data_IF_213845860968
#
_entry.id   IF_213845860968
#
_cell.length_a   1.000
_cell.length_b   1.000
_cell.length_c   1.000
_cell.angle_alpha   90.00
_cell.angle_beta   90.00
_cell.angle_gamma   90.00
#
_symmetry.space_group_name_H-M   'P 1'
#
loop_
_entity.id
_entity.type
_entity.pdbx_description
1 polymer ?
#
# COMPACT_ATOMS: atom_id res chain seq x y z
N UNK A 1 -14.23 -1.84 -18.64
CA UNK A 1 -12.85 -1.44 -18.65
C UNK A 1 -12.85 -1.08 -17.53
N UNK A 2 -12.08 -0.91 -16.19
CA UNK A 2 -11.51 -0.10 -15.30
C UNK A 2 -10.84 0.81 -16.16
N UNK A 3 -11.16 2.45 -15.70
CA UNK A 3 -10.24 3.12 -16.01
C UNK A 3 -9.17 3.45 -15.17
N UNK A 4 -7.90 2.77 -15.86
CA UNK A 4 -6.55 3.36 -15.34
C UNK A 4 -6.47 4.57 -14.58
N UNK A 5 -6.44 4.68 -13.60
CA UNK A 5 -6.37 6.29 -12.45
C UNK A 5 -5.23 6.26 -11.61
N UNK A 6 -4.73 6.83 -11.64
CA UNK A 6 -3.19 7.42 -11.14
C UNK A 6 -3.53 8.58 -9.40
N UNK A 7 -4.97 8.85 -9.51
CA UNK A 7 -5.04 9.88 -9.21
C UNK A 7 -5.05 10.52 -7.88
N UNK A 8 -5.08 9.19 -6.99
CA UNK A 8 -4.38 8.94 -6.14
C UNK A 8 -2.20 9.86 -5.52
N UNK A 9 -2.49 8.58 -6.33
CA UNK A 9 -0.66 8.76 -6.25
C UNK A 9 -0.34 10.24 -6.77
N UNK A 10 -0.86 10.63 -7.70
CA UNK A 10 -1.07 12.37 -8.36
C UNK A 10 -1.01 13.44 -7.54
N UNK A 11 -2.58 13.22 -7.01
CA UNK A 11 -2.35 13.99 -5.63
C UNK A 11 -1.63 14.39 -4.24
N UNK A 12 -1.15 12.74 -4.47
CA UNK A 12 -0.25 12.65 -3.36
C UNK A 12 0.90 13.51 -3.30
N UNK A 13 1.69 13.38 -4.67
CA UNK A 13 2.75 14.05 -5.03
C UNK A 13 3.01 14.81 -5.17
N UNK A 14 1.92 15.67 -5.60
CA UNK A 14 1.79 17.00 -5.27
C UNK A 14 1.72 17.62 -4.07
N UNK A 15 0.95 16.84 -3.14
CA UNK A 15 1.24 17.65 -1.64
C UNK A 15 2.23 17.41 -1.16
N UNK A 16 2.92 16.79 -1.36
CA UNK A 16 4.52 16.08 -0.99
C UNK A 16 5.06 17.12 -1.58
N UNK A 17 4.92 17.78 -3.00
CA UNK A 17 5.86 18.83 -3.37
C UNK A 17 5.39 20.27 -2.56
N UNK A 18 3.81 20.35 -2.18
CA UNK A 18 3.75 21.65 -1.89
C UNK A 18 4.38 21.65 -0.05
N UNK A 19 4.77 20.49 0.39
CA UNK A 19 4.79 20.60 1.98
C UNK A 19 6.18 20.68 1.92
N UNK A 20 7.44 20.08 1.09
CA UNK A 20 8.57 19.50 1.07
C UNK A 20 9.28 21.28 0.33
N UNK A 21 8.40 21.56 -0.44
CA UNK A 21 9.08 22.65 -1.55
C UNK A 21 10.41 22.45 -2.01
N UNK A 22 11.26 23.21 -1.75
CA UNK A 22 12.91 22.99 -2.16
C UNK A 22 13.39 21.99 -1.73
N UNK A 23 13.14 21.57 -0.55
CA UNK A 23 14.08 20.85 0.42
C UNK A 23 13.95 19.45 -0.30
N UNK A 24 12.77 18.97 -1.18
CA UNK A 24 12.22 17.35 -1.98
C UNK A 24 13.75 17.66 -3.49
N UNK A 25 14.57 18.77 -3.68
CA UNK A 25 15.21 19.14 -4.72
C UNK A 25 16.73 18.25 -4.20
N UNK A 26 16.67 18.03 -2.89
CA UNK A 26 17.99 17.67 -2.51
C UNK A 26 18.12 15.98 -1.76
N UNK A 27 16.63 15.86 -1.60
CA UNK A 27 16.68 14.18 -1.21
C UNK A 27 16.71 13.51 -2.41
N UNK A 28 17.84 12.58 -1.91
CA UNK A 28 18.26 11.79 -2.81
C UNK A 28 17.90 10.11 -2.09
N UNK A 29 18.15 8.90 -3.68
CA UNK A 29 17.58 7.21 -2.54
C UNK A 29 19.04 7.09 -2.09
N UNK A 30 18.98 6.97 -0.80
CA UNK A 30 20.56 6.43 0.04
C UNK A 30 21.02 4.60 -0.74
N UNK A 31 20.05 4.06 -0.40
CA UNK A 31 20.04 2.79 -0.11
C UNK A 31 18.94 2.58 -1.01
N UNK A 32 18.08 1.15 -1.69
CA UNK A 32 16.93 0.61 -2.24
C UNK A 32 17.46 -1.07 -2.35
N UNK A 33 16.35 -1.73 -1.51
CA UNK A 33 16.77 -3.40 -1.77
C UNK A 33 15.07 -3.78 -2.70
N UNK A 34 15.12 -4.82 -3.60
CA UNK A 34 13.93 -5.27 -4.17
C UNK A 34 13.84 -6.77 -3.55
N UNK A 35 13.25 -6.96 -2.38
CA UNK A 35 13.10 -8.17 -2.09
C UNK A 35 12.01 -9.01 -2.58
N UNK A 36 12.03 -10.24 -2.04
CA UNK A 36 11.12 -11.12 -2.46
C UNK A 36 9.37 -10.31 -2.26
N UNK A 37 8.90 -10.08 -1.18
CA UNK A 37 7.57 -9.69 -0.74
C UNK A 37 7.57 -7.92 -1.21
N UNK A 38 8.81 -7.24 -0.86
CA UNK A 38 8.63 -5.67 -0.50
C UNK A 38 9.80 -5.48 -0.82
N UNK A 39 9.98 -4.00 -1.96
CA UNK A 39 10.80 -3.30 -2.43
C UNK A 39 10.74 -2.54 -1.31
N UNK A 40 12.04 -2.15 -0.65
CA UNK A 40 12.32 -0.85 0.05
C UNK A 40 12.96 0.35 0.14
N UNK A 41 13.48 1.22 0.14
CA UNK A 41 14.20 2.75 -0.08
C UNK A 41 14.56 3.02 1.59
N UNK A 42 15.54 3.71 1.79
CA UNK A 42 16.15 4.52 2.52
C UNK A 42 16.36 6.02 2.09
N UNK A 43 15.79 6.70 2.38
CA UNK A 43 16.42 8.65 1.81
C UNK A 43 17.81 8.60 2.45
N UNK A 44 18.35 9.94 1.78
CA UNK A 44 19.54 10.69 2.78
C UNK A 44 18.60 11.19 3.35
N UNK A 45 18.15 11.52 3.96
CA UNK A 45 17.45 11.94 5.31
C UNK A 45 17.26 11.33 6.17
N UNK A 46 17.35 9.73 6.22
CA UNK A 46 17.03 8.78 6.87
C UNK A 46 15.69 7.97 6.99
N UNK A 47 14.98 8.65 6.13
CA UNK A 47 13.69 8.20 6.30
C UNK A 47 13.59 7.12 5.57
N UNK A 48 12.53 6.12 5.38
CA UNK A 48 12.69 4.72 4.96
C UNK A 48 10.91 4.76 4.78
N UNK A 49 10.74 3.67 3.49
CA UNK A 49 9.94 3.69 2.92
C UNK A 49 9.93 2.08 2.10
N UNK A 50 8.24 1.34 2.39
CA UNK A 50 8.25 -0.44 1.55
C UNK A 50 7.00 -0.05 0.80
N UNK A 51 6.81 -1.11 -0.27
CA UNK A 51 5.62 -1.14 -1.36
C UNK A 51 5.96 -2.74 -1.22
N UNK A 52 5.19 -3.93 -1.39
CA UNK A 52 5.01 -4.79 -1.68
C UNK A 52 5.73 -5.34 -3.44
N UNK A 53 6.38 -6.35 -3.72
CA UNK A 53 6.62 -6.44 -4.28
C UNK A 53 6.01 -7.13 -5.22
N UNK A 54 5.69 -6.89 -6.46
CA UNK A 54 4.60 -7.73 -7.39
C UNK A 54 5.42 -8.13 -8.42
N UNK A 55 6.11 -9.58 -7.92
CA UNK A 55 6.13 -10.57 -8.18
C UNK A 55 5.44 -11.25 -9.54
N UNK A 56 4.29 -11.51 -8.99
CA UNK A 56 3.70 -12.17 -10.03
C UNK A 56 3.35 -11.11 -11.42
N UNK A 57 3.29 -9.70 -11.42
CA UNK A 57 3.14 -9.21 -12.20
C UNK A 57 4.31 -8.64 -12.98
N UNK A 58 5.63 -9.33 -12.99
CA UNK A 58 6.70 -9.25 -13.64
C UNK A 58 6.72 -10.51 -15.01
N UNK A 59 6.45 -9.84 -16.34
CA UNK A 59 6.79 -10.77 -17.46
C UNK A 59 6.89 -11.53 -17.65
N UNK A 60 6.65 -12.82 -17.97
CA UNK A 60 7.14 -14.35 -18.26
C UNK A 60 8.98 -14.51 -18.49
N UNK A 61 9.00 -13.86 -19.29
CA UNK A 61 10.25 -13.60 -20.16
C UNK A 61 11.53 -13.16 -19.01
N UNK A 62 12.13 -14.24 -17.48
CA UNK A 62 12.86 -13.85 -17.36
C UNK A 62 14.09 -14.11 -17.53
N UNK A 63 14.85 -13.69 -18.52
CA UNK A 63 15.62 -14.09 -19.56
C UNK A 63 16.62 -12.45 -19.69
N UNK A 64 18.00 -12.45 -19.63
CA UNK A 64 18.88 -11.18 -19.09
C UNK A 64 17.93 -9.77 -19.72
N UNK A 65 18.30 -10.13 -21.12
CA UNK A 65 17.40 -8.55 -21.92
C UNK A 65 15.67 -8.08 -21.43
N UNK A 66 15.00 -8.78 -20.97
CA UNK A 66 13.82 -8.47 -20.91
C UNK A 66 13.69 -7.97 -19.42
N UNK A 67 14.05 -8.69 -18.60
CA UNK A 67 14.07 -8.29 -16.77
C UNK A 67 15.60 -6.60 -16.65
N UNK A 68 16.07 -6.90 -17.63
CA UNK A 68 17.11 -5.62 -17.41
C UNK A 68 16.35 -4.33 -17.60
N UNK A 69 15.23 -4.20 -19.06
CA UNK A 69 14.35 -3.16 -18.87
C UNK A 69 13.56 -2.50 -18.28
N UNK A 70 13.32 -4.02 -17.29
CA UNK A 70 12.29 -3.36 -16.38
C UNK A 70 13.15 -2.33 -15.20
N UNK A 71 14.34 -2.57 -15.06
CA UNK A 71 15.41 -1.74 -13.85
C UNK A 71 16.36 -1.53 -13.99
N UNK A 72 16.35 -0.28 -15.38
CA UNK A 72 17.22 0.63 -16.04
C UNK A 72 18.35 0.89 -15.23
N UNK A 73 18.10 1.45 -14.31
CA UNK A 73 19.12 2.12 -13.16
C UNK A 73 19.91 0.78 -12.50
N UNK A 74 19.60 -0.33 -12.65
CA UNK A 74 20.36 -0.95 -11.60
C UNK A 74 22.05 -1.00 -11.32
N UNK A 75 22.65 -1.03 -10.24
CA UNK A 75 23.87 -0.42 -10.01
C UNK A 75 23.89 1.09 -9.67
N UNK A 76 22.70 1.87 -10.22
CA UNK A 76 22.75 3.17 -9.97
C UNK A 76 21.80 4.01 -9.67
N UNK A 77 21.01 3.42 -8.41
CA UNK A 77 20.01 3.95 -7.81
C UNK A 77 20.66 4.81 -6.51
N UNK A 78 21.71 4.28 -5.75
CA UNK A 78 22.51 4.77 -5.08
C UNK A 78 22.63 6.42 -5.53
N UNK A 79 22.04 7.50 -4.24
CA UNK A 79 22.38 8.71 -4.67
C UNK A 79 21.96 9.52 -5.75
N UNK A 80 20.90 8.71 -6.50
CA UNK A 80 19.93 9.79 -7.69
C UNK A 80 18.67 10.00 -7.03
N UNK A 81 18.11 11.36 -7.32
CA UNK A 81 17.32 12.27 -6.60
C UNK A 81 16.04 11.23 -6.62
N UNK A 82 15.37 11.64 -5.65
CA UNK A 82 13.87 11.13 -5.23
C UNK A 82 12.98 11.08 -6.37
N UNK A 83 12.87 12.23 -6.76
CA UNK A 83 12.02 12.62 -7.86
C UNK A 83 11.93 11.78 -9.62
N UNK A 84 13.10 11.05 -9.59
CA UNK A 84 13.67 10.79 -10.77
C UNK A 84 12.60 8.83 -10.59
N UNK A 85 12.56 8.78 -9.47
CA UNK A 85 11.36 7.42 -9.53
C UNK A 85 10.42 7.74 -8.96
N UNK A 86 9.44 8.84 -8.64
CA UNK A 86 8.34 9.42 -8.68
C UNK A 86 7.89 9.77 -10.18
N UNK A 87 8.95 10.20 -11.21
CA UNK A 87 8.34 10.29 -12.46
C UNK A 87 8.85 8.74 -12.94
N UNK A 88 9.57 7.79 -12.27
CA UNK A 88 9.74 6.98 -13.10
C UNK A 88 8.00 5.50 -12.62
N UNK A 89 7.48 6.16 -11.82
CA UNK A 89 6.53 5.15 -11.26
C UNK A 89 5.47 4.87 -12.56
N UNK A 90 5.27 5.87 -13.54
CA UNK A 90 4.10 5.86 -14.49
C UNK A 90 5.16 5.67 -16.06
N UNK A 91 6.06 5.13 -15.30
CA UNK A 91 6.91 4.29 -16.95
C UNK A 91 6.43 3.13 -17.49
N UNK A 92 5.75 2.61 -17.10
CA UNK A 92 4.82 1.26 -17.50
C UNK A 92 5.48 0.03 -16.92
N UNK A 93 6.52 -0.06 -15.84
CA UNK A 93 7.01 -1.01 -15.22
C UNK A 93 6.91 -1.11 -14.13
N UNK A 94 6.17 -2.31 -14.27
CA UNK A 94 5.22 -2.70 -12.58
C UNK A 94 6.61 -2.67 -11.41
N UNK A 95 7.66 -2.89 -11.75
CA UNK A 95 9.34 -2.63 -10.67
C UNK A 95 9.37 -0.98 -10.49
N UNK A 96 9.23 -0.36 -11.08
CA UNK A 96 9.81 1.14 -11.12
C UNK A 96 8.63 1.84 -10.85
N UNK A 97 7.17 1.07 -11.06
CA UNK A 97 6.06 1.51 -10.16
C UNK A 97 6.42 1.39 -8.23
N UNK A 98 6.71 -0.50 -7.98
CA UNK A 98 6.86 -0.20 -6.63
C UNK A 98 7.66 0.23 -6.23
N UNK A 99 8.95 0.79 -6.74
CA UNK A 99 10.10 1.53 -6.28
C UNK A 99 9.59 2.76 -6.08
N UNK A 100 9.09 3.66 -6.67
CA UNK A 100 7.95 4.90 -6.59
C UNK A 100 7.29 4.88 -6.04
N UNK A 101 6.64 3.97 -5.35
CA UNK A 101 5.56 3.96 -4.48
C UNK A 101 6.65 4.17 -2.99
N UNK A 102 7.54 3.14 -3.34
CA UNK A 102 8.23 3.40 -1.76
C UNK A 102 9.09 4.60 -1.40
N UNK A 103 9.26 5.36 -2.44
CA UNK A 103 9.98 6.37 -2.68
C UNK A 103 9.04 7.17 -1.85
N UNK A 104 7.81 7.39 -2.00
CA UNK A 104 6.61 8.57 -2.31
C UNK A 104 6.68 7.67 -0.48
N UNK A 105 6.25 6.84 -0.20
CA UNK A 105 5.81 6.41 1.35
C UNK A 105 6.91 6.99 2.19
N UNK A 106 8.56 6.70 1.55
CA UNK A 106 9.42 7.55 2.39
C UNK A 106 9.71 9.27 2.49
N UNK A 107 8.94 9.50 1.77
CA UNK A 107 8.96 11.18 1.33
C UNK A 107 7.40 11.94 2.22
N UNK A 108 6.72 10.91 2.52
CA UNK A 108 5.37 10.86 3.45
C UNK A 108 5.57 11.02 4.55
N UNK A 109 6.78 9.76 4.64
CA UNK A 109 7.48 9.58 6.59
C UNK A 109 8.15 10.99 6.63
N UNK A 110 8.84 11.52 5.63
CA UNK A 110 10.01 12.96 5.73
C UNK A 110 8.33 14.31 6.21
N UNK A 111 7.48 14.16 5.56
CA UNK A 111 6.70 14.80 5.80
C UNK A 111 5.92 15.24 7.03
N UNK A 112 5.40 13.84 7.19
CA UNK A 112 5.38 13.53 8.66
C UNK A 112 5.60 14.14 10.32
N UNK A 113 7.38 14.13 9.90
CA UNK A 113 8.36 14.10 10.68
C UNK A 113 8.92 15.53 10.43
N UNK A 114 8.06 16.56 9.49
CA UNK A 114 8.52 17.93 9.75
C UNK A 114 7.86 19.09 10.48
N UNK A 115 8.39 19.59 11.72
CA UNK A 115 8.16 20.77 12.62
C UNK A 115 6.88 21.05 11.59
N UNK A 116 5.90 21.65 12.48
CA UNK A 116 4.60 22.07 12.26
C UNK A 116 3.74 21.54 11.02
N UNK A 117 4.21 20.70 10.25
CA UNK A 117 3.40 20.14 9.65
C UNK A 117 2.60 19.43 10.09
N UNK A 118 0.89 19.53 9.85
CA UNK A 118 -0.04 19.29 10.60
C UNK A 118 -1.42 18.64 9.78
N UNK A 119 -1.41 17.58 9.07
CA UNK A 119 -2.20 17.34 7.95
C UNK A 119 -3.86 17.25 9.15
N UNK A 120 -4.91 17.20 8.54
CA UNK A 120 -6.24 17.01 9.03
C UNK A 120 -6.90 15.39 9.10
N UNK A 121 -6.02 15.03 10.36
CA UNK A 121 -5.67 13.75 10.21
C UNK A 121 -5.38 13.06 11.38
N UNK A 122 -4.81 11.58 12.28
CA UNK A 122 -4.09 11.01 13.47
C UNK A 122 -3.77 10.12 12.64
N UNK A 123 -2.22 10.29 13.81
CA UNK A 123 -1.36 9.01 12.78
C UNK A 123 -1.43 8.50 14.55
N UNK A 124 -1.97 7.12 14.66
CA UNK A 124 -1.85 6.02 16.19
C UNK A 124 -0.99 5.12 15.55
N UNK A 125 0.33 4.89 16.45
CA UNK A 125 1.11 3.78 16.47
C UNK A 125 0.93 2.38 17.15
N UNK A 126 1.26 1.42 16.93
CA UNK A 126 1.06 0.04 17.15
C UNK A 126 -0.34 -0.13 17.36
N UNK A 127 -0.97 0.32 16.10
CA UNK A 127 -2.86 -0.12 16.11
C UNK A 127 -2.96 -1.13 15.12
N UNK A 128 -4.16 -1.49 14.69
CA UNK A 128 -4.57 -1.99 13.86
C UNK A 128 -5.94 -1.46 13.28
N UNK A 129 -6.03 -0.93 12.05
CA UNK A 129 -7.54 -0.32 11.74
C UNK A 129 -9.08 -1.21 11.86
N UNK A 130 -8.71 -2.53 11.92
CA UNK A 130 -9.76 -3.34 12.44
C UNK A 130 -9.79 -4.12 13.68
N UNK A 131 -11.17 -3.92 14.13
CA UNK A 131 -10.60 -4.44 15.48
C UNK A 131 -11.98 -5.53 14.98
N UNK A 132 -11.73 -6.89 16.08
CA UNK A 132 -12.65 -7.78 16.16
C UNK A 132 -14.05 -7.69 17.03
N UNK A 133 -13.97 -6.65 18.19
CA UNK A 133 -14.88 -6.62 19.00
C UNK A 133 -15.49 -5.44 18.55
N UNK A 134 -15.30 -4.52 17.87
CA UNK A 134 -15.80 -3.46 17.45
C UNK A 134 -15.96 -3.01 16.39
N UNK A 135 -15.38 -3.31 15.13
CA UNK A 135 -15.06 -2.66 13.42
C UNK A 135 -15.96 -4.40 13.10
N UNK A 136 -15.09 -5.14 13.47
CA UNK A 136 -16.04 -6.14 12.54
C UNK A 136 -18.20 -6.61 12.82
N UNK A 137 -17.90 -6.22 14.19
CA UNK A 137 -19.68 -6.41 15.07
C UNK A 137 -20.38 -5.70 14.56
N UNK A 138 -19.77 -4.63 14.00
CA UNK A 138 -20.88 -3.12 14.01
C UNK A 138 -21.40 -3.75 12.60
N UNK A 139 -20.91 -4.11 11.61
CA UNK A 139 -21.05 -4.26 10.20
C UNK A 139 -22.05 -5.46 9.88
N UNK A 140 -22.80 -5.61 8.95
CA UNK A 140 -23.65 -6.59 8.82
C UNK A 140 -23.37 -7.21 7.48
N UNK A 141 -22.36 -6.97 6.67
CA UNK A 141 -21.59 -7.35 5.44
C UNK A 141 -20.62 -6.55 5.46
N UNK A 142 -19.47 -7.49 5.24
CA UNK A 142 -17.96 -6.89 5.31
C UNK A 142 -17.48 -7.89 3.39
N UNK A 143 -16.85 -6.45 2.93
CA UNK A 143 -15.76 -6.69 1.72
C UNK A 143 -14.53 -7.04 1.61
N UNK A 144 -13.93 -7.81 1.71
CA UNK A 144 -12.09 -7.97 1.84
C UNK A 144 -11.59 -7.92 0.35
N UNK A 145 -11.12 -7.31 0.01
CA UNK A 145 -10.36 -7.32 -1.28
C UNK A 145 -8.83 -7.44 -1.50
N UNK A 146 -8.43 -8.44 -1.29
CA UNK A 146 -7.17 -9.17 -1.36
C UNK A 146 -7.39 -10.43 -0.76
N UNK A 147 -6.12 -11.19 -0.74
CA UNK A 147 -5.90 -12.18 0.74
C UNK A 147 -5.54 -11.68 1.65
N UNK A 148 -6.13 -10.75 2.58
CA UNK A 148 -6.05 -10.70 3.67
C UNK A 148 -6.14 -11.25 4.93
N UNK A 149 -5.10 -12.52 4.99
CA UNK A 149 -6.00 -13.83 5.94
C UNK A 149 -6.32 -13.62 7.27
N UNK A 150 -5.55 -12.20 8.14
CA UNK A 150 -5.93 -11.88 9.49
C UNK A 150 -7.04 -11.50 9.42
N UNK A 151 -7.29 -10.87 8.62
CA UNK A 151 -8.82 -10.24 8.61
C UNK A 151 -10.24 -11.36 7.89
N UNK A 152 -9.97 -12.07 6.92
CA UNK A 152 -10.52 -13.13 6.42
C UNK A 152 -10.72 -14.59 7.75
N UNK A 153 -9.64 -14.26 8.45
CA UNK A 153 -9.74 -15.15 9.92
C UNK A 153 -10.88 -14.68 10.77
N UNK A 154 -10.77 -13.85 11.09
CA UNK A 154 -11.35 -12.85 12.21
C UNK A 154 -12.96 -12.84 11.99
N UNK A 155 -13.44 -12.64 10.09
CA UNK A 155 -14.95 -12.53 9.99
C UNK A 155 -15.10 -14.05 10.41
N UNK A 156 -14.35 -15.01 9.68
CA UNK A 156 -15.01 -16.79 10.04
C UNK A 156 -15.18 -16.74 11.31
N UNK A 157 -14.24 -16.75 12.54
CA UNK A 157 -14.32 -16.89 13.64
C UNK A 157 -15.65 -16.14 14.45
N UNK A 158 -15.77 -15.01 14.13
CA UNK A 158 -17.31 -14.22 14.33
C UNK A 158 -18.56 -14.72 13.64
N UNK A 159 -18.47 -15.59 12.22
CA UNK A 159 -19.54 -16.25 11.88
C UNK A 159 -20.04 -15.00 10.89
N UNK A 160 -19.00 -14.17 10.71
CA UNK A 160 -19.82 -12.46 9.84
C UNK A 160 -20.75 -13.19 8.32
N UNK A 161 -21.01 -12.14 7.77
CA UNK A 161 -21.17 -12.66 6.69
C UNK A 161 -20.40 -11.51 5.75
N UNK A 162 -19.42 -12.43 4.77
CA UNK A 162 -18.53 -11.86 3.85
C UNK A 162 -18.16 -12.31 2.75
N UNK A 163 -17.61 -11.50 1.45
CA UNK A 163 -16.98 -11.47 0.19
C UNK A 163 -15.64 -11.60 0.66
N UNK A 164 -14.72 -11.91 -0.46
CA UNK A 164 -13.54 -12.40 -0.74
C UNK A 164 -13.37 -11.63 -2.38
N UNK A 165 -12.68 -10.74 -2.94
CA UNK A 165 -12.41 -10.12 -3.92
C UNK A 165 -10.99 -10.45 -4.25
N UNK A 166 -10.41 -11.31 -4.85
CA UNK A 166 -8.85 -11.63 -4.84
C UNK A 166 -8.70 -12.08 -6.09
N UNK A 167 -7.54 -11.64 -7.17
CA UNK A 167 -6.89 -11.43 -8.13
C UNK A 167 -6.29 -13.21 -8.74
N UNK A 168 -5.74 -13.79 -7.53
CA UNK A 168 -5.55 -15.41 -7.58
C UNK A 168 -5.68 -16.30 -6.45
N UNK A 169 -6.99 -16.81 -6.74
CA UNK A 169 -7.99 -17.62 -5.66
C UNK A 169 -7.02 -18.78 -5.17
N UNK A 170 -5.88 -19.02 -5.63
CA UNK A 170 -4.65 -19.86 -5.00
C UNK A 170 -4.53 -19.96 -3.99
N UNK A 171 -4.74 -18.73 -3.72
CA UNK A 171 -4.07 -17.63 -2.19
C UNK A 171 -4.89 -18.43 -1.08
N UNK A 172 -6.27 -18.27 -1.42
CA UNK A 172 -7.43 -18.99 -0.53
C UNK A 172 -7.17 -20.15 -0.24
N UNK A 173 -7.29 -20.73 0.81
CA UNK A 173 -7.94 -21.89 1.62
C UNK A 173 -9.70 -22.19 0.89
N UNK A 174 -9.53 -23.78 1.29
CA UNK A 174 -11.13 -24.36 0.93
C UNK A 174 -11.97 -24.00 1.00
N UNK A 175 -11.87 -23.32 2.30
CA UNK A 175 -13.29 -23.10 3.17
C UNK A 175 -13.52 -21.65 3.29
N UNK A 176 -11.86 -21.29 2.47
CA UNK A 176 -12.47 -19.28 2.28
C UNK A 176 -13.06 -19.56 0.61
N UNK A 177 -12.82 -19.96 -0.30
CA UNK A 177 -13.33 -19.86 -1.25
C UNK A 177 -15.24 -20.18 -1.62
N UNK A 178 -16.06 -20.77 -0.34
CA UNK A 178 -17.32 -20.68 -0.22
C UNK A 178 -17.72 -18.87 0.13
N UNK A 179 -16.50 -18.34 0.14
CA UNK A 179 -16.57 -16.57 0.08
C UNK A 179 -16.25 -15.71 -0.84
N UNK A 180 -15.22 -16.17 -2.11
CA UNK A 180 -15.01 -16.31 -3.29
C UNK A 180 -15.87 -15.49 -4.36
N UNK A 181 -15.57 -13.96 -4.65
CA UNK A 181 -16.27 -13.45 -5.31
C UNK A 181 -15.76 -13.29 -6.77
N UNK A 182 -15.66 -13.98 -7.92
CA UNK A 182 -15.19 -13.16 -8.88
C UNK A 182 -14.89 -11.72 -9.37
N UNK A 183 -14.03 -11.40 -10.00
CA UNK A 183 -13.08 -9.83 -10.01
C UNK A 183 -14.80 -8.79 -10.91
N UNK A 184 -15.14 -9.58 -11.79
CA UNK A 184 -16.67 -9.15 -12.72
C UNK A 184 -17.90 -9.12 -11.49
N UNK A 185 -17.75 -9.85 -10.77
CA UNK A 185 -18.73 -9.47 -9.80
C UNK A 185 -18.41 -8.41 -8.59
N UNK A 186 -17.21 -7.85 -8.82
CA UNK A 186 -16.75 -6.51 -7.62
C UNK A 186 -18.10 -5.31 -7.06
N UNK A 187 -18.35 -5.21 -8.16
CA UNK A 187 -19.62 -4.02 -8.11
C UNK A 187 -20.83 -4.80 -7.13
N UNK A 188 -21.31 -6.02 -7.26
CA UNK A 188 -22.12 -6.71 -6.67
C UNK A 188 -21.64 -6.70 -4.83
N UNK A 189 -20.39 -7.00 -4.68
CA UNK A 189 -19.83 -7.55 -3.25
C UNK A 189 -20.14 -5.94 -2.81
N UNK A 190 -19.29 -5.10 -3.34
CA UNK A 190 -19.05 -3.71 -2.56
C UNK A 190 -20.13 -2.99 -2.80
N UNK A 191 -21.35 -3.04 -3.73
CA UNK A 191 -22.35 -2.01 -3.56
C UNK A 191 -23.52 -2.71 -2.12
N UNK A 192 -23.44 -3.82 -1.62
CA UNK A 192 -23.77 -4.36 -0.31
C UNK A 192 -23.18 -4.27 0.59
N UNK A 193 -21.98 -4.38 0.97
CA UNK A 193 -20.74 -4.27 1.73
C UNK A 193 -20.91 -2.96 2.80
N UNK A 194 -21.18 -3.06 4.02
CA UNK A 194 -20.83 -1.83 5.30
C UNK A 194 -19.86 -1.78 4.94
N UNK A 195 -19.07 -2.43 5.20
CA UNK A 195 -17.39 -2.53 6.01
C UNK A 195 -16.73 -3.02 4.60
N UNK A 196 -15.38 -2.21 3.91
CA UNK A 196 -14.97 -2.97 2.93
C UNK A 196 -13.56 -2.30 3.10
N UNK A 197 -12.56 -3.71 3.25
CA UNK A 197 -10.78 -3.67 3.90
C UNK A 197 -10.41 -3.86 2.23
N UNK A 198 -9.45 -3.01 1.87
CA UNK A 198 -9.10 -2.94 0.78
C UNK A 198 -7.67 -3.00 0.86
N UNK A 199 -6.58 -3.82 0.37
CA UNK A 199 -5.17 -4.18 0.36
C UNK A 199 -4.80 -2.60 -0.37
N UNK A 200 -3.33 -2.63 0.29
CA UNK A 200 -2.77 -0.89 -0.26
C UNK A 200 -2.29 -1.76 -1.78
N UNK A 201 -1.88 -3.17 -2.27
CA UNK A 201 -1.52 -3.24 -3.10
C UNK A 201 -2.32 -3.11 -4.55
N UNK A 202 -3.55 -2.60 -4.56
CA UNK A 202 -4.37 -2.05 -5.25
C UNK A 202 -4.03 -0.68 -5.76
N UNK A 203 -2.97 0.37 -4.92
CA UNK A 203 -2.62 1.04 -5.88
C UNK A 203 -1.42 1.13 -6.72
N UNK A 204 -0.58 -0.52 -6.42
CA UNK A 204 0.41 -0.72 -7.63
C UNK A 204 -0.21 -0.90 -9.03
N UNK A 205 -1.41 -2.20 -9.24
CA UNK A 205 -2.31 -2.48 -10.06
C UNK A 205 -3.35 -1.72 -10.70
N UNK A 206 -3.26 -0.13 -10.07
CA UNK A 206 -4.35 0.41 -10.50
C UNK A 206 -5.92 0.89 -10.47
N UNK A 207 -6.42 -0.49 -9.45
CA UNK A 207 -7.37 -0.82 -8.95
C UNK A 207 -8.41 -0.42 -8.13
N UNK A 208 -7.05 0.91 -7.21
CA UNK A 208 -7.90 0.65 -5.59
C UNK A 208 -8.98 2.06 -6.29
N UNK A 209 -9.16 3.20 -7.12
CA UNK A 209 -10.25 3.94 -7.15
C UNK A 209 -11.27 3.40 -7.55
N UNK A 210 -11.03 2.86 -9.06
CA UNK A 210 -12.21 1.77 -9.37
C UNK A 210 -13.15 1.08 -8.04
N UNK A 211 -12.47 0.17 -7.41
CA UNK A 211 -13.01 -0.39 -6.59
C UNK A 211 -13.66 0.86 -5.13
N UNK A 212 -13.15 1.42 -4.60
CA UNK A 212 -13.86 2.98 -4.06
C UNK A 212 -14.74 3.28 -4.64
N UNK A 213 -14.79 3.95 -6.14
CA UNK A 213 -15.95 4.19 -7.03
C UNK A 213 -17.55 2.93 -7.13
N UNK A 214 -17.50 1.61 -6.50
CA UNK A 214 -18.40 0.52 -6.76
C UNK A 214 -18.76 0.51 -4.97
N UNK A 215 -18.54 1.05 -4.13
CA UNK A 215 -18.49 1.19 -2.73
C UNK A 215 -20.27 2.01 -2.52
N UNK A 216 -21.07 1.55 -1.50
CA UNK A 216 -21.89 2.25 -1.41
C UNK A 216 -22.17 3.03 -0.94
N UNK A 217 -22.83 4.25 -0.67
CA UNK A 217 -22.53 5.48 0.26
C UNK A 217 -23.16 4.88 1.32
N UNK A 218 -22.39 5.58 2.26
CA UNK A 218 -22.18 5.11 4.07
C UNK A 218 -21.61 4.08 4.42
N UNK A 219 -20.94 3.25 3.08
CA UNK A 219 -19.81 1.96 4.03
C UNK A 219 -18.41 2.49 4.45
N UNK A 220 -17.84 2.00 5.24
CA UNK A 220 -16.88 2.27 6.14
C UNK A 220 -15.77 1.64 5.07
N UNK A 221 -14.43 2.42 4.87
CA UNK A 221 -13.97 1.95 3.94
C UNK A 221 -12.16 1.84 4.75
N UNK A 222 -11.71 0.91 4.82
CA UNK A 222 -10.30 0.45 5.05
C UNK A 222 -9.67 0.15 4.40
N UNK A 223 -8.18 0.95 4.27
CA UNK A 223 -7.33 0.29 3.28
C UNK A 223 -6.30 0.40 4.38
N UNK A 224 -5.68 -1.12 4.09
CA UNK A 224 -4.74 -1.45 4.46
C UNK A 224 -3.11 -2.22 3.66
N UNK A 225 -2.04 -1.78 4.52
CA UNK A 225 -1.03 -2.80 3.70
C UNK A 225 0.27 -1.66 3.98
N UNK A 226 1.39 -1.83 3.60
CA UNK A 226 2.49 -0.97 3.91
C UNK A 226 2.99 -0.02 2.43
N UNK A 227 1.94 -0.74 1.36
CA UNK A 227 1.94 0.14 0.03
C UNK A 227 1.15 1.40 0.53
N UNK A 228 0.16 1.71 1.29
CA UNK A 228 -0.34 2.57 1.31
C UNK A 228 -0.35 3.60 2.38
N UNK A 229 1.20 3.60 2.69
CA UNK A 229 1.84 4.53 3.61
C UNK A 229 2.40 5.40 2.98
N UNK A 230 1.56 6.53 2.27
CA UNK A 230 1.49 7.39 1.68
C UNK A 230 0.64 8.70 2.10
N UNK A 231 0.66 9.84 2.42
CA UNK A 231 0.03 10.86 2.43
C UNK A 231 -1.35 10.67 2.08
N UNK A 232 -2.37 10.76 3.40
CA UNK A 232 -3.60 10.11 3.32
C UNK A 232 -4.93 10.99 2.95
N UNK A 233 -4.82 12.17 2.36
CA UNK A 233 -5.68 13.13 2.29
C UNK A 233 -6.20 12.46 1.02
N UNK A 234 -5.51 12.27 0.08
CA UNK A 234 -6.27 11.95 -1.39
C UNK A 234 -7.05 10.80 -1.12
N UNK A 235 -6.85 9.78 -0.70
CA UNK A 235 -7.57 8.39 -0.39
C UNK A 235 -9.05 9.23 0.65
N UNK A 236 -8.90 9.94 1.69
CA UNK A 236 -9.79 10.72 2.29
C UNK A 236 -10.96 11.68 1.47
N UNK A 237 -10.43 12.10 0.48
CA UNK A 237 -11.54 12.65 -0.28
C UNK A 237 -12.03 11.98 -1.38
N UNK A 238 -11.71 10.49 -1.46
CA UNK A 238 -12.53 9.24 -2.39
C UNK A 238 -13.11 8.30 -1.20
N UNK A 239 -13.67 8.97 0.63
CA UNK A 239 -14.46 8.19 1.01
C UNK A 239 -13.89 7.44 1.83
N UNK A 240 -12.23 7.04 1.87
CA UNK A 240 -11.55 6.13 2.90
C UNK A 240 -11.30 6.46 4.14
N UNK A 241 -12.05 5.57 5.23
CA UNK A 241 -12.08 6.46 6.26
C UNK A 241 -10.61 6.37 7.79
N UNK A 242 -10.09 5.05 7.18
CA UNK A 242 -9.20 4.73 7.92
C UNK A 242 -8.09 4.28 7.17
N UNK A 243 -6.51 4.38 6.93
CA UNK A 243 -5.90 3.48 6.66
C UNK A 243 -4.67 2.79 7.91
N UNK A 244 -4.58 1.19 7.54
CA UNK A 244 -3.41 0.66 8.47
C UNK A 244 -2.33 0.55 7.40
N UNK A 245 -1.45 1.18 8.24
CA UNK A 245 -0.16 1.11 7.58
C UNK A 245 1.41 0.55 8.41
N UNK A 246 2.20 0.81 7.69
CA UNK A 246 3.29 0.57 8.41
C UNK A 246 4.50 2.46 8.41
N UNK A 247 4.90 2.48 9.50
CA UNK A 247 6.37 3.38 9.30
C UNK A 247 7.76 2.47 9.68
N UNK A 248 8.66 2.79 8.81
CA UNK A 248 9.54 2.51 8.99
C UNK A 248 10.45 3.01 9.73
N UNK A 249 10.79 2.53 10.96
CA UNK A 249 11.34 3.61 12.24
C UNK A 249 13.28 3.17 12.04
N UNK A 250 13.19 2.03 11.54
CA UNK A 250 14.97 1.55 11.70
C UNK A 250 15.17 0.91 9.61
N UNK A 251 15.12 1.44 8.91
CA UNK A 251 15.57 1.33 7.78
C UNK A 251 16.89 0.39 7.26
N UNK A 252 17.76 0.42 7.90
CA UNK A 252 19.26 -0.27 7.54
C UNK A 252 18.85 -1.50 7.52
N UNK A 253 18.37 -1.96 8.99
CA UNK A 253 18.00 -3.25 9.62
C UNK A 253 17.13 -3.65 8.42
N UNK A 254 16.00 -3.12 8.55
CA UNK A 254 14.78 -3.32 7.54
C UNK A 254 15.17 -3.91 5.92
N UNK A 255 16.03 -3.03 5.69
CA UNK A 255 16.59 -3.25 3.92
C UNK A 255 17.23 -4.37 4.35
N UNK A 256 17.88 -4.55 5.71
CA UNK A 256 18.71 -6.10 5.31
C UNK A 256 17.93 -7.16 5.00
N UNK A 257 16.84 -7.28 5.81
CA UNK A 257 15.84 -8.34 6.14
C UNK A 257 15.19 -8.61 5.04
N UNK A 258 14.84 -7.69 4.08
CA UNK A 258 14.43 -7.55 2.97
C UNK A 258 15.53 -8.21 2.19
N UNK A 259 16.46 -7.79 2.09
CA UNK A 259 17.67 -8.33 0.71
C UNK A 259 17.84 -10.31 1.41
N UNK A 260 17.62 -10.50 2.38
CA UNK A 260 16.99 -12.16 3.20
C UNK A 260 16.07 -12.49 2.45
N UNK A 261 15.30 -11.84 1.33
CA UNK A 261 13.93 -12.53 1.75
C UNK A 261 13.21 -12.26 2.44
N UNK A 262 13.45 -11.39 3.38
CA UNK A 262 12.30 -11.50 4.88
C UNK A 262 10.92 -10.95 4.34
N UNK A 263 9.97 -11.02 5.08
CA UNK A 263 8.57 -10.60 4.86
C UNK A 263 7.89 -9.92 6.17
N UNK A 264 6.98 -9.29 5.92
CA UNK A 264 6.38 -8.32 7.01
C UNK A 264 6.25 -9.28 8.02
N UNK A 265 6.45 -10.53 8.85
CA UNK A 265 6.48 -11.26 9.60
C UNK A 265 7.89 -10.94 10.69
N UNK A 266 8.90 -10.62 10.26
CA UNK A 266 10.00 -10.60 10.26
C UNK A 266 10.25 -9.46 10.47
N UNK A 267 10.16 -8.20 10.00
CA UNK A 267 10.48 -6.56 10.29
C UNK A 267 9.22 -5.58 11.34
N UNK A 268 7.96 -6.48 11.07
CA UNK A 268 6.88 -5.85 11.94
C UNK A 268 7.17 -5.94 13.58
N UNK A 269 7.06 -4.70 13.89
CA UNK A 269 7.39 -4.71 15.76
C UNK A 269 8.66 -4.32 16.37
N UNK A 270 9.59 -4.54 15.05
CA UNK A 270 11.35 -4.23 15.43
C UNK A 270 11.71 -3.02 14.69
N UNK A 271 11.68 -3.12 13.08
CA UNK A 271 12.49 -1.86 12.49
C UNK A 271 10.98 -1.53 11.81
N UNK A 272 9.76 -1.98 11.71
CA UNK A 272 8.68 -0.93 10.80
C UNK A 272 7.68 -1.04 12.37
N UNK A 273 6.56 0.11 12.71
CA UNK A 273 5.44 0.24 13.48
C UNK A 273 4.36 0.38 13.09
N UNK A 274 3.42 -0.66 13.09
CA UNK A 274 2.07 -0.41 12.26
C UNK A 274 1.60 0.56 13.30
N UNK A 275 0.80 1.63 11.92
CA UNK A 275 0.41 3.00 12.14
C UNK A 275 -1.30 2.71 11.48
N UNK A 276 -2.49 3.41 12.16
CA UNK A 276 -3.76 3.39 11.68
C UNK A 276 -3.34 5.12 11.35
N UNK A 277 -4.10 5.49 10.39
CA UNK A 277 -4.03 6.98 10.05
C UNK A 277 -5.45 7.17 9.67
N UNK A 278 -6.36 8.02 10.59
CA UNK A 278 -7.60 8.41 10.89
C UNK A 278 -8.27 10.06 10.29
N UNK A 279 -8.73 10.26 9.56
CA UNK A 279 -9.45 11.73 9.43
C UNK A 279 -9.99 12.31 10.44
N UNK A 280 -9.86 13.01 11.06
CA UNK A 280 -9.85 14.27 11.76
C UNK A 280 -11.31 15.02 11.41
#
# INVERSE_FOLDING_TARGET
MMKMSDGILRETIEQVKSILGEEMDDITVERAVMGLFYTGVKLSNGEGGICFTPIKDIPEAVCCPSSAKEMPLSGKISGQKAECFIEGMFKGSVLRKALGIAVLNALSATCWNLKGHKGNYKIIYDADPVDENTTILQHKTTTVVGALIPYIKMLKENKSKFFILELDPKTLKEDELDHFMPVDKAHEALGQSDLIIITGTAIINDTLEGLLSMAKEGAEIIVVGPTASILPDAFFKRGVKKIGSLAVTKPDELLDILAEAGSGYHFCGKYASKTVIEKQ
#
